data_IF_823328843021
#
_entry.id   IF_823328843021
#
_cell.length_a   1.000
_cell.length_b   1.000
_cell.length_c   1.000
_cell.angle_alpha   90.00
_cell.angle_beta   90.00
_cell.angle_gamma   90.00
#
_symmetry.space_group_name_H-M   'P 1'
#
loop_
_entity.id
_entity.type
_entity.pdbx_description
1 polymer ?
#
# COMPACT_ATOMS: atom_id res chain seq x y z
N UNK A 1 40.14 16.43 7.42
CA UNK A 1 40.59 17.93 7.83
C UNK A 1 40.91 18.45 6.15
N UNK A 2 41.31 17.78 5.20
CA UNK A 2 42.25 18.06 3.87
C UNK A 2 40.90 18.64 3.43
N UNK A 3 39.77 18.32 3.06
CA UNK A 3 38.16 18.49 2.29
C UNK A 3 37.51 19.85 2.79
N UNK A 4 37.91 20.22 4.29
CA UNK A 4 37.40 21.51 4.82
C UNK A 4 38.21 22.82 4.20
N UNK A 5 39.72 22.50 3.83
CA UNK A 5 40.34 23.73 3.75
C UNK A 5 40.28 23.73 1.94
N UNK A 6 40.40 22.63 1.38
CA UNK A 6 39.63 22.77 0.04
C UNK A 6 38.36 23.55 -0.67
N UNK A 7 37.97 23.69 0.21
CA UNK A 7 36.51 23.89 0.24
C UNK A 7 36.54 25.54 0.59
N UNK A 8 37.36 25.72 1.34
CA UNK A 8 37.13 27.50 1.83
C UNK A 8 38.43 27.83 0.64
N UNK A 9 39.50 27.26 0.43
CA UNK A 9 40.19 27.92 -0.65
C UNK A 9 40.01 27.60 -1.85
N UNK A 10 38.16 26.89 -2.14
CA UNK A 10 37.51 27.29 -3.22
C UNK A 10 36.31 28.39 -3.35
N UNK A 11 36.19 29.13 -1.90
CA UNK A 11 35.44 29.96 -2.07
C UNK A 11 33.72 30.04 -1.07
N UNK A 12 34.27 27.98 -0.31
CA UNK A 12 33.09 28.17 0.49
C UNK A 12 33.02 28.91 1.27
N UNK A 13 31.60 29.51 2.11
CA UNK A 13 31.40 30.51 3.13
C UNK A 13 31.32 29.55 4.72
N UNK A 14 30.70 28.21 4.07
CA UNK A 14 30.65 27.09 5.39
C UNK A 14 30.76 25.98 4.72
N UNK A 15 31.33 24.67 5.95
CA UNK A 15 31.11 22.97 5.37
C UNK A 15 30.81 22.66 6.45
N UNK A 16 29.51 22.18 6.50
CA UNK A 16 28.39 20.91 7.34
C UNK A 16 29.55 19.92 7.13
N UNK A 17 29.89 18.82 8.27
CA UNK A 17 30.26 17.46 7.49
C UNK A 17 29.00 16.43 8.41
N UNK A 18 28.09 16.00 7.66
CA UNK A 18 27.28 15.13 8.26
C UNK A 18 28.04 13.55 9.29
N UNK A 19 27.69 13.74 10.25
CA UNK A 19 28.57 12.57 11.23
C UNK A 19 27.48 11.35 11.12
N UNK A 20 26.86 11.53 9.62
CA UNK A 20 26.04 10.26 9.47
C UNK A 20 26.71 9.12 9.34
N UNK A 21 26.31 7.83 10.18
CA UNK A 21 26.44 6.85 10.26
C UNK A 21 25.97 5.93 8.72
N UNK A 22 27.15 5.65 7.76
CA UNK A 22 27.20 5.52 6.50
C UNK A 22 26.09 4.53 6.37
N UNK A 23 25.35 5.03 5.29
CA UNK A 23 23.93 4.38 4.88
C UNK A 23 24.19 2.80 4.33
N UNK A 24 23.72 1.99 4.10
CA UNK A 24 23.95 0.56 4.19
C UNK A 24 24.57 0.36 2.64
N UNK A 25 24.04 1.45 1.99
CA UNK A 25 24.17 1.29 0.23
C UNK A 25 24.94 2.63 -0.11
N UNK A 26 25.59 3.23 0.01
CA UNK A 26 26.82 4.21 0.02
C UNK A 26 27.67 5.01 0.87
N UNK A 27 29.15 4.56 0.27
CA UNK A 27 30.20 5.02 0.95
C UNK A 27 30.21 6.69 1.56
N UNK A 28 31.01 7.10 3.03
CA UNK A 28 31.55 7.60 2.97
C UNK A 28 30.54 9.18 3.74
N UNK A 29 31.03 9.79 5.03
CA UNK A 29 30.22 10.82 5.41
C UNK A 29 30.24 11.87 4.09
N UNK A 30 29.45 12.36 4.36
CA UNK A 30 28.90 13.16 3.06
C UNK A 30 29.42 14.87 3.87
N UNK A 31 29.68 15.66 2.78
CA UNK A 31 29.81 17.49 3.16
C UNK A 31 29.13 18.06 2.66
N UNK A 32 28.18 18.92 3.22
CA UNK A 32 27.16 20.00 2.99
C UNK A 32 28.41 21.34 2.82
N UNK A 33 28.59 21.84 1.48
CA UNK A 33 29.31 22.89 1.31
C UNK A 33 28.33 24.17 0.94
N UNK A 34 28.34 25.14 2.10
CA UNK A 34 27.35 26.85 1.27
C UNK A 34 28.72 27.45 1.20
N UNK A 35 27.81 27.74 -0.15
CA UNK A 35 28.64 29.53 -0.73
C UNK A 35 27.20 30.31 -1.48
N UNK A 36 27.74 31.41 -1.94
CA UNK A 36 27.46 32.35 -1.84
C UNK A 36 26.89 31.90 -3.51
N UNK A 37 25.36 32.78 -3.76
CA UNK A 37 24.49 32.43 -5.24
C UNK A 37 25.65 32.13 -6.11
N UNK A 38 26.65 33.38 -5.91
CA UNK A 38 27.42 34.22 -7.17
C UNK A 38 28.35 32.88 -7.74
N UNK A 39 28.75 32.54 -6.15
CA UNK A 39 30.12 31.99 -6.63
C UNK A 39 29.63 30.15 -6.81
N UNK A 40 28.74 29.78 -6.47
CA UNK A 40 27.61 28.46 -6.46
C UNK A 40 28.45 27.29 -7.40
N UNK A 41 28.37 27.97 -8.95
CA UNK A 41 29.13 26.85 -9.94
C UNK A 41 30.75 27.16 -9.94
N UNK A 42 31.03 28.26 -9.39
CA UNK A 42 32.88 27.92 -9.44
C UNK A 42 33.39 27.34 -8.54
N UNK A 43 32.95 27.41 -6.80
CA UNK A 43 32.87 26.81 -6.07
C UNK A 43 32.77 24.60 -6.32
N UNK A 44 31.46 24.63 -7.02
CA UNK A 44 31.02 23.21 -7.40
C UNK A 44 32.10 22.68 -8.59
N UNK A 45 32.59 23.64 -9.49
CA UNK A 45 33.59 22.84 -9.95
C UNK A 45 34.95 22.86 -9.58
N UNK A 46 35.36 23.79 -8.60
CA UNK A 46 36.61 23.69 -8.00
C UNK A 46 36.65 22.07 -7.26
N UNK A 47 35.36 21.86 -6.59
CA UNK A 47 35.52 20.60 -5.49
C UNK A 47 34.90 19.72 -5.99
N UNK A 48 34.12 19.18 -7.18
CA UNK A 48 34.24 18.30 -8.05
C UNK A 48 35.81 17.76 -8.99
N UNK A 49 36.83 18.48 -8.48
CA UNK A 49 38.34 17.97 -8.89
C UNK A 49 38.82 17.43 -7.61
N UNK A 50 38.20 17.46 -6.99
CA UNK A 50 39.00 17.36 -5.38
C UNK A 50 38.05 15.98 -4.77
N UNK A 51 36.89 16.36 -4.48
CA UNK A 51 35.65 15.36 -3.75
C UNK A 51 35.48 14.21 -5.14
N UNK A 52 35.01 14.72 -6.09
CA UNK A 52 34.44 14.23 -7.46
C UNK A 52 32.97 14.95 -7.76
N UNK A 53 32.01 14.63 -8.01
CA UNK A 53 31.12 15.43 -8.81
C UNK A 53 30.04 15.03 -7.43
N UNK A 54 29.09 16.43 -7.24
CA UNK A 54 28.81 16.77 -6.09
C UNK A 54 27.28 16.04 -6.59
N UNK A 55 26.68 14.83 -5.25
CA UNK A 55 25.32 14.35 -5.26
C UNK A 55 24.43 15.01 -5.86
N UNK A 56 24.25 16.43 -5.46
CA UNK A 56 23.70 17.49 -5.99
C UNK A 56 23.83 19.24 -5.36
N UNK A 57 23.31 19.64 -6.29
CA UNK A 57 23.94 21.24 -6.39
C UNK A 57 22.58 22.30 -6.49
N UNK A 58 21.68 22.74 -5.25
CA UNK A 58 20.90 23.70 -4.77
C UNK A 58 20.86 24.78 -4.36
N UNK A 59 20.24 25.68 -5.40
CA UNK A 59 20.14 27.31 -5.09
C UNK A 59 18.86 27.17 -3.55
N UNK A 60 19.54 27.56 -2.27
CA UNK A 60 18.29 27.56 -0.60
C UNK A 60 18.82 28.60 -0.17
N UNK A 61 17.82 29.27 0.57
CA UNK A 61 17.21 30.15 1.49
C UNK A 61 18.20 29.71 2.43
N UNK A 62 18.98 30.37 3.45
CA UNK A 62 19.57 29.72 4.86
C UNK A 62 19.57 31.36 5.07
N UNK A 63 18.55 31.36 6.78
CA UNK A 63 18.38 32.50 7.36
C UNK A 63 19.64 32.81 8.15
N UNK A 64 19.88 33.67 8.06
CA UNK A 64 20.60 34.79 9.11
C UNK A 64 20.90 34.90 10.26
N UNK A 65 19.39 34.86 10.90
CA UNK A 65 19.25 35.05 12.39
C UNK A 65 17.80 34.13 12.55
N UNK A 66 17.95 33.18 13.64
CA UNK A 66 16.57 32.30 13.85
C UNK A 66 15.52 33.36 14.86
N UNK A 67 14.42 33.26 14.69
CA UNK A 67 13.22 33.90 15.75
C UNK A 67 12.66 32.56 16.78
N UNK A 68 13.17 32.93 17.87
CA UNK A 68 12.63 31.65 18.28
C UNK A 68 10.54 32.32 18.71
N UNK A 69 10.25 31.09 18.45
CA UNK A 69 8.51 30.86 18.33
C UNK A 69 8.56 29.67 19.92
N UNK A 70 7.39 30.59 20.85
CA UNK A 70 7.22 29.31 22.52
C UNK A 70 5.39 29.76 22.32
N UNK A 71 5.24 28.69 23.09
CA UNK A 71 3.70 29.01 23.26
C UNK A 71 2.69 28.42 22.38
N UNK A 72 1.53 28.87 21.98
CA UNK A 72 0.56 29.19 21.09
C UNK A 72 0.84 29.10 20.30
N UNK A 73 2.01 30.28 19.32
CA UNK A 73 2.61 30.89 18.40
C UNK A 73 3.23 29.56 17.37
N UNK A 74 3.48 28.58 18.57
CA UNK A 74 4.26 27.26 17.32
C UNK A 74 3.19 26.87 16.77
N UNK A 75 1.62 26.14 17.29
CA UNK A 75 0.79 26.02 16.17
C UNK A 75 -0.09 26.75 15.30
N UNK A 76 0.71 28.02 15.64
CA UNK A 76 -0.23 29.21 14.19
C UNK A 76 0.41 28.87 13.21
N UNK A 77 2.44 28.89 13.70
CA UNK A 77 3.49 28.72 12.78
C UNK A 77 3.67 27.43 12.24
N UNK A 78 3.06 26.68 12.26
CA UNK A 78 3.13 24.80 11.29
C UNK A 78 1.91 25.02 10.49
N UNK A 79 0.67 25.71 11.40
CA UNK A 79 -0.43 25.65 10.60
C UNK A 79 -0.47 26.90 9.20
N UNK A 80 0.61 27.60 9.53
CA UNK A 80 1.01 28.36 8.58
C UNK A 80 1.58 27.94 7.26
N UNK A 81 2.74 27.13 7.95
CA UNK A 81 4.06 26.11 7.20
C UNK A 81 2.89 25.23 6.30
N UNK A 82 2.39 24.91 7.07
CA UNK A 82 1.77 23.34 6.17
C UNK A 82 0.94 24.09 5.20
N UNK A 83 -0.03 25.30 5.48
CA UNK A 83 -0.87 26.13 4.36
C UNK A 83 -0.20 26.37 3.15
N UNK A 84 1.14 27.06 3.64
CA UNK A 84 2.04 27.36 2.35
C UNK A 84 2.71 25.95 1.69
N UNK A 85 2.55 24.93 2.03
CA UNK A 85 3.54 23.71 1.62
C UNK A 85 1.95 22.96 0.56
N UNK A 86 0.65 23.13 1.02
CA UNK A 86 -0.09 22.88 0.32
C UNK A 86 -0.73 24.03 -0.56
N UNK A 87 -0.20 24.75 -1.17
CA UNK A 87 -0.46 25.91 -2.34
C UNK A 87 0.40 25.17 -3.44
N UNK A 88 -0.30 24.95 -4.14
CA UNK A 88 0.02 24.22 -6.06
C UNK A 88 1.42 24.76 -6.61
N UNK A 89 1.23 26.50 -6.47
CA UNK A 89 2.17 27.34 -6.68
C UNK A 89 3.47 27.81 -5.78
N UNK A 90 3.40 26.63 -4.93
CA UNK A 90 4.69 26.65 -4.30
C UNK A 90 5.19 25.55 -4.36
N UNK A 91 7.16 26.21 -4.62
CA UNK A 91 7.59 24.74 -5.26
C UNK A 91 8.67 24.22 -3.74
N UNK A 92 8.96 25.22 -2.52
CA UNK A 92 9.43 24.95 -1.54
C UNK A 92 9.20 26.39 -0.45
N UNK A 93 8.69 25.78 1.10
CA UNK A 93 9.16 26.61 2.19
C UNK A 93 9.96 26.85 2.47
N UNK A 94 10.59 28.19 3.42
CA UNK A 94 12.22 28.53 3.98
C UNK A 94 11.35 29.25 5.31
N UNK A 95 11.86 28.99 6.74
CA UNK A 95 11.70 29.52 7.86
C UNK A 95 12.81 29.77 8.47
N UNK A 96 12.46 30.60 9.65
CA UNK A 96 13.61 31.05 10.45
C UNK A 96 13.42 30.69 12.05
N UNK A 97 11.98 29.79 12.26
CA UNK A 97 12.14 29.84 14.00
C UNK A 97 13.07 28.56 14.20
N UNK A 98 12.87 29.19 15.72
CA UNK A 98 13.33 28.15 16.65
C UNK A 98 12.92 27.70 17.72
N UNK A 99 12.09 26.61 17.59
CA UNK A 99 11.39 25.75 18.93
C UNK A 99 11.90 25.44 19.89
N UNK A 100 12.21 26.00 21.15
CA UNK A 100 12.80 25.09 21.93
C UNK A 100 12.38 23.75 22.55
N UNK A 101 13.07 22.79 22.68
CA UNK A 101 12.95 21.09 23.19
C UNK A 101 11.87 21.55 24.51
N UNK A 102 11.14 22.34 25.42
CA UNK A 102 10.62 22.15 26.00
C UNK A 102 9.22 22.81 25.32
N UNK A 103 9.18 23.52 24.36
CA UNK A 103 7.77 23.51 23.48
C UNK A 103 7.33 22.47 22.94
N UNK A 104 8.42 21.44 22.63
CA UNK A 104 8.35 20.74 22.28
C UNK A 104 7.86 19.60 22.79
N UNK A 105 8.08 19.31 23.57
CA UNK A 105 7.92 18.44 24.89
C UNK A 105 6.70 18.66 25.80
N UNK A 106 6.01 20.27 25.84
CA UNK A 106 5.16 20.21 26.39
C UNK A 106 4.16 20.43 25.46
N UNK A 107 3.84 20.32 24.33
CA UNK A 107 2.92 19.65 22.91
C UNK A 107 2.77 18.00 22.60
N UNK A 108 3.74 17.63 22.81
CA UNK A 108 3.97 16.05 22.65
C UNK A 108 3.03 15.46 23.98
N UNK A 109 3.36 16.37 25.39
CA UNK A 109 2.74 15.93 26.60
C UNK A 109 1.22 16.25 26.12
N UNK A 110 0.62 17.17 25.54
CA UNK A 110 -0.85 17.85 25.12
C UNK A 110 -1.42 16.59 24.64
N UNK A 111 -0.69 16.05 23.31
CA UNK A 111 -0.99 15.27 22.68
C UNK A 111 -1.98 14.39 22.80
N UNK A 112 -2.95 13.97 22.44
CA UNK A 112 -4.42 12.55 22.86
C UNK A 112 -3.95 11.56 22.08
N UNK A 113 -4.26 10.31 22.31
CA UNK A 113 -4.87 8.98 21.20
C UNK A 113 -5.60 9.87 20.30
N UNK A 114 -6.56 9.79 20.78
CA UNK A 114 -7.71 10.29 19.82
C UNK A 114 -7.67 11.49 19.25
N UNK A 115 -6.19 12.40 18.78
CA UNK A 115 -6.18 13.09 18.09
C UNK A 115 -6.12 12.68 16.73
N UNK A 116 -5.94 13.29 15.68
CA UNK A 116 -6.10 13.41 14.39
C UNK A 116 -4.43 13.57 14.26
N UNK A 117 -3.85 12.51 13.83
CA UNK A 117 -2.64 12.56 12.82
C UNK A 117 -2.16 12.15 11.53
N UNK A 118 -3.32 11.76 10.89
CA UNK A 118 -3.20 11.61 9.39
C UNK A 118 -4.18 11.63 8.82
N UNK A 119 -4.12 12.45 7.68
CA UNK A 119 -5.20 12.70 6.53
C UNK A 119 -4.50 11.89 5.29
N UNK A 120 -5.20 10.70 5.20
CA UNK A 120 -5.07 9.52 4.26
C UNK A 120 -5.92 9.57 3.28
N UNK A 121 -5.88 10.38 1.60
CA UNK A 121 -7.03 10.60 0.97
C UNK A 121 -6.55 8.83 -0.06
N UNK A 122 -7.98 8.67 -0.03
CA UNK A 122 -8.05 7.23 -1.13
C UNK A 122 -8.99 8.10 -2.74
N UNK A 123 -8.32 7.36 -3.52
CA UNK A 123 -8.63 7.52 -4.87
C UNK A 123 -10.19 6.41 -4.94
N UNK A 124 -11.31 7.41 -4.53
CA UNK A 124 -12.85 6.97 -4.36
C UNK A 124 -13.28 6.54 -5.96
N UNK A 125 -13.81 5.45 -5.94
CA UNK A 125 -14.22 4.40 -7.30
C UNK A 125 -15.34 5.36 -8.20
N UNK A 126 -16.00 6.37 -6.88
CA UNK A 126 -16.79 7.29 -7.59
C UNK A 126 -16.59 8.95 -7.83
N UNK A 127 -15.44 9.08 -7.51
CA UNK A 127 -15.30 10.65 -8.00
C UNK A 127 -13.63 11.48 -7.06
N UNK A 128 -14.22 12.42 -6.11
CA UNK A 128 -12.69 13.01 -6.07
C UNK A 128 -12.42 12.26 -5.00
N UNK A 129 -11.12 12.50 -4.61
CA UNK A 129 -10.34 11.64 -3.57
C UNK A 129 -10.87 11.81 -2.13
N UNK A 130 -10.89 11.11 -1.26
CA UNK A 130 -11.69 11.41 0.07
C UNK A 130 -10.70 11.45 1.19
N UNK A 131 -10.28 12.13 2.05
CA UNK A 131 -9.34 12.00 3.27
C UNK A 131 -9.77 11.49 4.41
N UNK A 132 -9.35 10.40 4.30
CA UNK A 132 -9.86 9.92 5.56
C UNK A 132 -8.87 9.77 6.75
N UNK A 133 -9.58 10.43 7.96
CA UNK A 133 -9.19 11.22 9.66
C UNK A 133 -9.10 9.64 10.14
N UNK A 134 -7.35 9.87 10.25
CA UNK A 134 -6.89 8.96 11.39
C UNK A 134 -6.33 9.65 12.67
N UNK A 135 -6.95 8.76 13.67
CA UNK A 135 -5.89 9.09 15.06
C UNK A 135 -4.42 8.41 15.56
N UNK A 136 -3.83 9.12 16.48
CA UNK A 136 -2.66 8.20 17.10
C UNK A 136 -3.01 7.10 17.35
N UNK A 137 -3.65 7.15 18.33
CA UNK A 137 -4.83 5.33 18.28
C UNK A 137 -5.08 4.70 17.30
N UNK A 138 -5.43 4.57 16.20
CA UNK A 138 -5.86 3.66 15.05
C UNK A 138 -4.69 3.33 14.31
N UNK A 139 -3.62 4.77 13.84
CA UNK A 139 -2.30 4.35 13.29
C UNK A 139 -1.45 3.18 14.32
N UNK A 140 -1.10 3.80 15.71
CA UNK A 140 0.05 3.35 16.51
C UNK A 140 -0.19 1.70 16.77
N UNK A 141 -1.75 1.70 16.86
CA UNK A 141 -2.61 0.20 17.63
C UNK A 141 -2.49 -0.92 16.31
N UNK A 142 -2.85 -0.26 15.11
CA UNK A 142 -3.04 -1.23 14.21
C UNK A 142 -1.54 -1.42 13.76
N UNK A 143 -0.85 -0.85 13.76
CA UNK A 143 0.59 -1.19 13.53
C UNK A 143 1.22 -1.85 14.84
N UNK A 144 1.32 -1.95 15.86
CA UNK A 144 2.09 -2.61 17.18
C UNK A 144 0.98 -4.33 16.99
N UNK A 145 0.06 -3.66 16.30
CA UNK A 145 -1.05 -5.51 16.61
C UNK A 145 -0.30 -6.29 15.27
N UNK A 146 -0.29 -5.79 14.17
CA UNK A 146 0.01 -6.06 12.84
C UNK A 146 1.98 -6.75 13.73
N UNK A 147 2.57 -5.80 13.85
CA UNK A 147 3.74 -6.64 14.27
C UNK A 147 3.82 -7.72 15.39
N UNK A 148 3.12 -7.92 16.21
CA UNK A 148 2.93 -8.81 17.13
C UNK A 148 2.52 -10.05 16.29
N UNK A 149 1.72 -10.05 15.63
CA UNK A 149 1.15 -11.35 14.65
C UNK A 149 1.71 -11.70 13.83
N UNK A 150 3.10 -10.74 13.05
CA UNK A 150 3.99 -11.80 12.23
C UNK A 150 5.37 -11.89 13.23
N UNK A 151 5.10 -11.94 14.84
CA UNK A 151 6.02 -12.30 15.46
C UNK A 151 7.32 -11.43 15.22
N UNK A 152 7.61 -9.73 14.98
CA UNK A 152 8.59 -8.97 15.28
C UNK A 152 9.21 -8.84 16.42
N UNK A 153 10.54 -8.51 15.75
CA UNK A 153 11.71 -8.45 17.23
C UNK A 153 12.43 -7.37 16.52
N UNK A 154 13.32 -7.10 17.69
CA UNK A 154 14.64 -5.93 17.39
C UNK A 154 15.86 -7.11 16.25
N UNK A 155 15.52 -8.20 16.24
CA UNK A 155 16.31 -8.90 15.83
C UNK A 155 15.44 -8.98 13.90
N UNK A 156 14.60 -8.69 13.72
CA UNK A 156 14.20 -8.56 12.52
C UNK A 156 14.40 -7.35 11.65
N UNK A 157 14.82 -8.12 10.39
CA UNK A 157 14.90 -6.65 8.97
C UNK A 157 13.49 -6.92 8.14
N UNK A 158 13.11 -5.77 8.22
CA UNK A 158 12.23 -5.65 7.38
C UNK A 158 12.35 -4.83 5.55
N UNK A 159 11.93 -5.71 4.32
CA UNK A 159 11.75 -4.56 3.66
C UNK A 159 10.67 -4.30 2.74
N UNK A 160 10.63 -2.57 2.65
CA UNK A 160 9.27 -2.31 2.53
C UNK A 160 9.39 -1.61 1.09
N UNK A 161 9.07 -1.95 0.22
CA UNK A 161 9.12 -1.40 -1.40
C UNK A 161 7.58 -1.39 -1.72
N UNK A 162 6.61 -0.73 -0.67
CA UNK A 162 5.04 -0.63 -0.83
C UNK A 162 5.64 1.13 -0.41
N UNK A 163 4.64 2.11 -1.27
CA UNK A 163 4.51 3.48 -1.05
C UNK A 163 4.33 4.17 0.61
N UNK A 164 5.06 4.89 0.88
CA UNK A 164 4.38 5.31 2.51
C UNK A 164 3.46 6.07 2.24
N UNK A 165 2.68 7.14 1.50
CA UNK A 165 1.59 7.56 1.04
C UNK A 165 0.58 7.17 1.14
N UNK A 166 0.52 5.35 1.45
CA UNK A 166 0.01 4.63 1.51
C UNK A 166 -0.50 3.49 2.71
N UNK A 167 -1.08 3.30 3.60
CA UNK A 167 -1.32 2.75 5.33
C UNK A 167 -0.84 1.77 5.05
N UNK A 168 -0.29 0.84 3.56
CA UNK A 168 0.30 -0.47 3.45
C UNK A 168 1.81 0.23 3.99
N UNK A 169 2.24 1.05 3.29
CA UNK A 169 3.49 1.53 3.83
C UNK A 169 3.97 2.08 5.43
N UNK A 170 2.60 2.94 5.31
CA UNK A 170 2.61 3.99 6.52
C UNK A 170 2.75 3.10 7.91
N UNK A 171 1.25 2.05 7.75
CA UNK A 171 1.14 1.83 9.01
C UNK A 171 1.51 0.55 8.80
N UNK A 172 1.25 -0.93 8.15
CA UNK A 172 1.67 -2.25 8.02
C UNK A 172 3.57 -1.93 7.97
N UNK A 173 3.80 -1.17 7.07
CA UNK A 173 5.28 -1.15 6.78
C UNK A 173 6.28 -0.45 8.32
N UNK A 174 5.83 0.84 8.51
CA UNK A 174 6.95 1.73 9.08
C UNK A 174 6.09 1.49 10.98
N UNK A 175 4.98 1.76 10.85
CA UNK A 175 4.59 1.61 12.36
C UNK A 175 4.75 0.16 12.87
N UNK A 176 4.77 -0.86 12.17
CA UNK A 176 4.45 -1.67 12.76
C UNK A 176 6.21 -2.96 13.07
N UNK A 177 6.99 -2.34 12.07
CA UNK A 177 8.45 -2.10 12.26
C UNK A 177 9.36 -1.50 13.51
N UNK A 178 8.42 -0.23 13.30
CA UNK A 178 9.78 0.39 14.27
C UNK A 178 8.91 0.06 15.85
N UNK A 179 7.39 0.06 16.51
CA UNK A 179 6.96 -0.83 17.34
C UNK A 179 7.47 -1.56 18.17
N UNK A 180 8.00 -2.60 17.24
CA UNK A 180 8.59 -3.57 17.79
C UNK A 180 10.76 -3.55 17.61
N UNK A 181 11.13 -2.32 17.35
CA UNK A 181 12.53 -2.02 17.45
C UNK A 181 13.19 -2.78 16.09
N UNK A 182 12.57 -3.39 15.15
CA UNK A 182 13.01 -3.85 14.00
C UNK A 182 14.00 -2.88 12.90
N UNK A 183 14.38 -3.29 12.42
CA UNK A 183 15.10 -2.60 11.36
C UNK A 183 14.35 -2.50 10.15
N UNK A 184 13.64 -1.28 9.19
CA UNK A 184 13.62 -0.82 8.13
C UNK A 184 14.08 -0.82 7.10
N UNK A 185 13.99 -1.27 6.01
CA UNK A 185 14.81 -1.21 4.68
C UNK A 185 13.78 -0.76 4.11
N UNK A 186 14.18 0.75 3.03
CA UNK A 186 13.63 1.16 2.08
C UNK A 186 14.45 0.63 0.80
N UNK A 187 13.92 -0.27 0.10
CA UNK A 187 15.20 -0.69 -1.40
C UNK A 187 15.15 0.26 -2.29
N UNK A 188 14.39 1.36 -2.42
CA UNK A 188 14.28 2.26 -3.73
C UNK A 188 12.97 3.46 -3.54
N UNK A 189 13.33 4.86 -4.71
CA UNK A 189 12.23 5.63 -3.97
C UNK A 189 10.65 5.25 -4.69
N UNK A 190 11.21 4.13 -5.86
CA UNK A 190 9.71 3.51 -5.75
C UNK A 190 10.33 2.11 -6.15
N UNK A 191 8.98 1.08 -6.33
CA UNK A 191 9.06 -0.22 -6.20
C UNK A 191 9.96 -0.53 -7.46
N UNK A 192 10.94 -1.21 -7.21
CA UNK A 192 11.97 -1.59 -8.67
C UNK A 192 12.10 -3.52 -7.87
N UNK A 193 11.73 -4.22 -8.81
CA UNK A 193 11.62 -5.91 -8.41
C UNK A 193 13.09 -6.02 -8.15
N UNK A 194 14.28 -5.59 -8.59
CA UNK A 194 15.53 -6.08 -8.44
C UNK A 194 16.35 -5.14 -7.24
N UNK A 195 15.83 -4.25 -6.96
CA UNK A 195 16.45 -3.67 -5.87
C UNK A 195 16.04 -3.99 -4.50
N UNK A 196 14.59 -4.88 -4.89
CA UNK A 196 13.86 -5.23 -3.63
C UNK A 196 14.83 -6.75 -3.14
N UNK A 197 15.04 -7.52 -3.97
CA UNK A 197 15.06 -8.72 -3.96
C UNK A 197 17.00 -8.26 -3.50
N UNK A 198 18.15 -7.72 -4.09
CA UNK A 198 18.69 -6.88 -3.55
C UNK A 198 18.82 -6.25 -2.03
N UNK A 199 18.24 -5.43 -2.11
CA UNK A 199 18.11 -5.25 -0.61
C UNK A 199 17.85 -6.55 0.46
N UNK A 200 17.15 -7.59 0.28
CA UNK A 200 16.82 -8.63 0.94
C UNK A 200 18.16 -9.42 1.17
N UNK A 201 18.26 -9.83 -0.06
CA UNK A 201 20.18 -10.41 0.27
C UNK A 201 21.09 -10.12 0.99
N UNK A 202 21.26 -8.06 0.98
CA UNK A 202 22.53 -7.12 1.41
C UNK A 202 22.06 -7.54 2.77
N UNK A 203 20.62 -7.45 3.35
CA UNK A 203 20.84 -6.82 4.71
C UNK A 203 20.23 -8.35 5.27
N UNK A 204 20.14 -9.52 4.48
CA UNK A 204 19.47 -10.45 5.47
C UNK A 204 18.05 -10.45 6.22
N UNK A 205 17.58 -9.35 5.38
CA UNK A 205 16.17 -9.36 5.55
C UNK A 205 15.35 -10.88 6.12
N UNK A 206 14.21 -10.11 6.86
CA UNK A 206 13.66 -11.88 7.48
C UNK A 206 11.96 -11.40 6.98
N UNK A 207 11.32 -10.60 6.71
CA UNK A 207 10.25 -10.10 6.17
C UNK A 207 10.71 -9.08 5.04
N UNK A 208 9.56 -9.32 3.95
CA UNK A 208 9.23 -8.68 2.72
C UNK A 208 7.59 -8.40 2.62
N UNK A 209 7.47 -7.08 2.34
CA UNK A 209 6.51 -6.45 2.13
C UNK A 209 6.13 -6.46 0.09
N UNK A 210 4.56 -6.48 -0.26
CA UNK A 210 4.10 -6.28 -1.66
C UNK A 210 2.78 -6.47 -1.89
N UNK A 211 2.07 -6.07 -2.68
CA UNK A 211 1.04 -6.28 -3.54
C UNK A 211 1.25 -7.41 -4.37
N UNK A 212 0.52 -8.28 -4.84
CA UNK A 212 0.50 -9.87 -5.72
C UNK A 212 1.68 -9.47 -6.87
N UNK A 213 1.36 -8.24 -7.54
CA UNK A 213 1.73 -7.59 -8.77
C UNK A 213 3.38 -7.80 -8.46
N UNK A 214 3.72 -7.19 -7.51
CA UNK A 214 5.28 -6.97 -6.85
C UNK A 214 5.50 -8.64 -6.60
N UNK A 215 5.13 -8.95 -5.95
CA UNK A 215 5.53 -10.64 -5.86
C UNK A 215 5.74 -11.08 -7.31
N UNK A 216 4.89 -11.19 -7.97
CA UNK A 216 4.88 -11.65 -9.48
C UNK A 216 5.96 -10.92 -10.31
N UNK A 217 6.62 -9.84 -10.31
CA UNK A 217 7.34 -9.08 -10.61
C UNK A 217 8.38 -9.64 -10.68
N UNK A 218 9.09 -10.03 -9.08
CA UNK A 218 9.94 -10.04 -8.20
C UNK A 218 10.67 -11.88 -8.82
N UNK A 219 9.29 -12.35 -8.83
CA UNK A 219 9.41 -14.16 -9.07
C UNK A 219 10.06 -13.92 -10.36
N UNK A 220 9.65 -13.25 -11.29
CA UNK A 220 9.90 -13.46 -13.25
C UNK A 220 11.32 -12.88 -13.11
N UNK A 221 11.69 -12.14 -12.51
CA UNK A 221 13.71 -12.17 -12.06
C UNK A 221 14.75 -13.04 -11.96
N UNK A 222 15.90 -13.13 -13.31
CA UNK A 222 16.64 -14.30 -12.76
C UNK A 222 16.95 -14.36 -11.47
N UNK A 223 17.35 -13.04 -10.66
CA UNK A 223 17.81 -12.19 -9.56
C UNK A 223 17.35 -13.44 -8.39
N UNK A 224 16.01 -13.50 -8.30
CA UNK A 224 14.99 -14.54 -7.47
C UNK A 224 15.43 -15.60 -7.14
N UNK A 225 16.44 -16.55 -8.10
CA UNK A 225 17.04 -18.08 -7.65
C UNK A 225 18.64 -17.47 -7.51
N UNK A 226 18.96 -16.72 -8.22
CA UNK A 226 20.42 -16.25 -7.83
C UNK A 226 21.42 -15.14 -6.70
N UNK A 227 19.99 -14.94 -5.99
CA UNK A 227 20.45 -14.16 -4.51
C UNK A 227 20.19 -15.21 -3.67
N UNK A 228 20.94 -15.02 -2.51
CA UNK A 228 20.20 -16.16 -1.19
C UNK A 228 19.20 -14.84 -0.43
N UNK A 229 17.95 -15.78 -0.45
CA UNK A 229 16.81 -15.11 0.17
C UNK A 229 16.61 -16.19 1.27
N UNK A 230 17.37 -17.06 2.10
CA UNK A 230 16.69 -18.17 2.61
C UNK A 230 16.43 -17.65 4.29
N UNK A 231 16.74 -16.13 4.67
CA UNK A 231 16.68 -15.00 5.78
C UNK A 231 14.74 -14.79 5.90
N UNK A 232 14.76 -14.77 4.95
CA UNK A 232 13.04 -14.89 4.74
C UNK A 232 12.25 -15.58 5.33
N UNK A 233 11.62 -14.89 6.64
CA UNK A 233 10.12 -15.75 6.76
C UNK A 233 9.05 -15.53 6.89
N UNK A 234 9.04 -14.08 6.93
CA UNK A 234 7.20 -13.99 6.97
C UNK A 234 7.14 -12.03 5.89
N UNK A 235 6.24 -11.81 5.96
CA UNK A 235 5.79 -10.72 5.38
C UNK A 235 4.52 -10.31 4.99
N UNK A 236 4.14 -9.28 4.55
CA UNK A 236 2.87 -9.06 4.18
C UNK A 236 2.62 -9.21 2.78
N UNK A 237 1.57 -9.91 1.88
CA UNK A 237 0.67 -10.11 0.64
C UNK A 237 -0.69 -9.49 0.89
N UNK A 238 -0.72 -7.99 0.43
CA UNK A 238 -2.22 -7.60 0.56
C UNK A 238 -2.26 -6.41 -0.54
N UNK A 239 -3.25 -5.66 -0.14
CA UNK A 239 -3.60 -4.31 -1.19
C UNK A 239 -4.67 -4.97 -2.43
N UNK A 240 -5.07 -6.46 -2.88
CA UNK A 240 -5.68 -6.57 -4.07
C UNK A 240 -5.59 -8.18 -3.37
N UNK A 241 -6.84 -9.17 -4.55
CA UNK A 241 -6.83 -9.88 -4.44
C UNK A 241 -5.60 -11.36 -4.12
N UNK A 242 -5.41 -11.96 -3.22
CA UNK A 242 -3.84 -12.26 -3.20
C UNK A 242 -3.75 -14.36 -3.93
N UNK A 243 -3.24 -14.11 -5.36
CA UNK A 243 -3.13 -15.63 -6.33
C UNK A 243 -2.92 -16.55 -5.00
N UNK A 244 -3.47 -17.75 -4.50
CA UNK A 244 -3.10 -19.02 -4.12
C UNK A 244 -1.62 -19.60 -4.93
N UNK A 245 -1.66 -19.51 -5.91
CA UNK A 245 -0.26 -20.13 -7.02
C UNK A 245 0.62 -18.91 -7.03
N UNK A 246 0.45 -17.77 -6.47
CA UNK A 246 1.54 -16.91 -6.25
C UNK A 246 2.24 -17.14 -4.65
N UNK A 247 0.96 -17.26 -3.90
CA UNK A 247 1.12 -17.70 -2.47
C UNK A 247 2.38 -18.64 -2.67
N UNK A 248 2.26 -19.53 -2.96
CA UNK A 248 3.09 -21.27 -2.96
C UNK A 248 4.10 -20.56 -3.19
N UNK A 249 4.33 -19.82 -4.55
CA UNK A 249 5.81 -20.10 -5.47
C UNK A 249 6.49 -19.01 -4.18
N UNK A 250 5.95 -17.64 -3.19
CA UNK A 250 6.51 -16.92 -2.57
C UNK A 250 7.19 -17.90 -1.36
N UNK A 251 6.26 -18.62 -0.80
CA UNK A 251 6.61 -19.38 -0.02
C UNK A 251 7.59 -20.21 -0.44
N UNK A 252 7.39 -21.40 -1.58
CA UNK A 252 8.59 -22.26 -2.37
C UNK A 252 10.07 -21.53 -2.51
N UNK A 253 9.79 -20.21 -2.84
CA UNK A 253 10.95 -19.95 -3.63
C UNK A 253 11.65 -18.60 -2.78
N UNK A 254 10.76 -18.04 -2.12
CA UNK A 254 11.60 -16.78 -1.30
C UNK A 254 11.35 -17.36 0.03
N UNK A 255 11.33 -18.57 0.48
CA UNK A 255 11.22 -19.21 1.53
C UNK A 255 10.19 -18.15 2.75
N UNK A 256 8.95 -17.48 2.57
CA UNK A 256 8.71 -16.83 3.04
C UNK A 256 6.99 -17.82 4.01
N UNK A 257 7.82 -19.14 4.63
CA UNK A 257 6.92 -20.07 5.19
C UNK A 257 5.25 -19.10 6.16
N UNK A 258 5.62 -18.25 6.80
CA UNK A 258 4.80 -17.30 7.36
C UNK A 258 4.40 -16.38 6.87
N UNK A 259 4.58 -16.08 5.06
CA UNK A 259 3.75 -14.92 4.69
C UNK A 259 2.71 -14.86 5.06
N UNK A 260 1.85 -13.56 5.50
CA UNK A 260 0.47 -13.00 6.21
C UNK A 260 0.31 -12.12 4.68
N UNK A 261 -1.57 -12.84 4.86
CA UNK A 261 -2.39 -12.12 3.94
C UNK A 261 -3.18 -11.31 5.43
N UNK A 262 -3.67 -9.77 5.10
CA UNK A 262 -4.49 -9.20 5.63
C UNK A 262 -5.47 -8.61 4.70
N UNK A 263 -6.33 -8.17 5.65
CA UNK A 263 -7.89 -7.62 4.73
C UNK A 263 -7.87 -6.07 5.45
N UNK A 264 -8.51 -5.14 5.05
CA UNK A 264 -8.85 -3.47 5.35
C UNK A 264 -9.00 -2.65 4.53
N UNK A 265 -9.31 -1.84 5.09
CA UNK A 265 -9.48 -0.24 3.85
C UNK A 265 -8.38 0.88 4.60
N UNK A 266 -8.42 1.70 4.17
CA UNK A 266 -7.79 3.01 4.87
C UNK A 266 -8.66 3.47 6.01
N UNK A 267 -9.80 3.74 5.52
CA UNK A 267 -10.98 3.84 6.97
C UNK A 267 -11.09 2.68 8.22
N UNK A 268 -10.13 1.65 8.01
CA UNK A 268 -9.96 0.85 9.06
C UNK A 268 -8.56 0.49 9.75
N UNK A 269 -7.83 1.78 9.28
CA UNK A 269 -5.90 2.22 9.75
C UNK A 269 -4.85 0.87 9.61
N UNK A 270 -4.72 -0.03 8.92
CA UNK A 270 -5.80 0.02 7.33
C UNK A 270 -6.63 -1.67 7.99
N UNK A 271 -6.00 -2.73 8.73
CA UNK A 271 -6.17 -3.92 9.13
C UNK A 271 -6.98 -4.31 9.84
N UNK A 272 -8.39 -4.86 9.24
CA UNK A 272 -9.32 -5.41 10.12
C UNK A 272 -9.21 -6.86 10.22
N UNK A 273 -8.87 -7.71 9.28
CA UNK A 273 -8.60 -8.77 9.54
C UNK A 273 -6.90 -9.61 9.51
N UNK A 274 -6.30 -10.45 9.73
CA UNK A 274 -5.25 -11.27 9.17
C UNK A 274 -4.90 -12.30 9.77
N UNK A 275 -4.21 -13.28 8.83
CA UNK A 275 -4.40 -14.69 8.75
C UNK A 275 -2.65 -14.43 10.02
N UNK A 276 -2.63 -15.98 10.80
CA UNK A 276 -2.22 -16.26 11.79
C UNK A 276 -0.65 -17.24 11.10
N UNK A 277 0.49 -16.90 11.98
CA UNK A 277 1.57 -17.87 11.55
C UNK A 277 1.15 -19.08 12.00
N UNK A 278 0.80 -19.57 13.13
CA UNK A 278 0.10 -21.13 12.93
C UNK A 278 -1.18 -21.57 12.40
N UNK A 279 -1.44 -20.44 11.25
CA UNK A 279 -3.07 -21.20 10.37
C UNK A 279 -2.14 -21.79 9.36
N UNK A 280 -2.53 -23.23 8.64
CA UNK A 280 -2.55 -23.42 7.90
C UNK A 280 -2.27 -23.13 6.78
N UNK A 281 -1.67 -23.53 4.97
CA UNK A 281 -1.65 -22.79 4.13
C UNK A 281 -2.63 -22.77 3.32
N UNK A 282 -3.90 -23.95 3.72
CA UNK A 282 -4.97 -23.37 3.24
C UNK A 282 -5.80 -21.99 3.74
N UNK A 283 -5.51 -21.83 5.20
CA UNK A 283 -6.08 -20.71 5.88
C UNK A 283 -5.85 -19.12 5.19
N UNK A 284 -4.25 -20.13 5.31
CA UNK A 284 -3.53 -18.42 4.47
C UNK A 284 -3.83 -18.03 3.05
N UNK A 285 -4.40 -18.78 1.95
CA UNK A 285 -4.31 -18.99 1.00
C UNK A 285 -5.69 -18.60 0.45
N UNK A 286 -6.70 -19.07 1.06
CA UNK A 286 -8.38 -18.88 0.83
C UNK A 286 -8.58 -18.09 1.63
N UNK A 287 -8.54 -17.52 3.16
CA UNK A 287 -8.76 -16.20 3.67
C UNK A 287 -8.18 -15.50 4.12
N UNK A 288 -8.72 -13.88 4.21
CA UNK A 288 -8.16 -13.29 5.20
C UNK A 288 -8.15 -13.05 6.51
N UNK A 289 -7.67 -14.26 6.73
CA UNK A 289 -7.61 -14.74 8.80
C UNK A 289 -9.02 -14.27 9.57
N UNK A 290 -8.50 -13.96 10.40
CA UNK A 290 -9.52 -13.59 11.80
C UNK A 290 -9.33 -12.19 12.48
N UNK A 291 -9.89 -11.61 12.79
CA UNK A 291 -10.28 -10.38 13.29
C UNK A 291 -9.53 -9.96 14.38
N UNK A 292 -8.78 -8.59 13.81
CA UNK A 292 -7.33 -7.94 14.63
C UNK A 292 -7.25 -8.00 15.70
N UNK A 293 -7.07 -8.49 16.80
CA UNK A 293 -7.06 -8.04 18.81
C UNK A 293 -7.42 -6.82 18.60
N UNK A 294 -8.68 -6.82 19.37
CA UNK A 294 -9.21 -5.57 19.83
C UNK A 294 -10.43 -4.71 18.89
N UNK A 295 -10.38 -5.54 17.66
CA UNK A 295 -10.94 -5.30 17.07
C UNK A 295 -12.28 -6.15 16.59
N UNK A 296 -13.45 -5.85 16.22
CA UNK A 296 -14.57 -6.29 15.98
C UNK A 296 -15.44 -7.00 14.95
N UNK A 297 -15.29 -7.84 13.95
CA UNK A 297 -15.94 -8.13 12.92
C UNK A 297 -17.36 -8.41 13.04
N UNK A 298 -18.54 -8.22 11.97
CA UNK A 298 -19.58 -8.67 11.95
C UNK A 298 -19.79 -9.13 10.42
N UNK A 299 -20.78 -9.98 9.67
CA UNK A 299 -21.47 -10.36 8.74
C UNK A 299 -22.46 -9.93 8.63
N UNK A 300 -23.22 -8.68 7.68
CA UNK A 300 -24.72 -8.42 7.70
C UNK A 300 -25.55 -8.37 6.52
N UNK A 301 -26.82 -8.85 6.43
CA UNK A 301 -27.12 -8.49 5.04
C UNK A 301 -27.33 -7.68 4.50
N UNK A 302 -26.98 -7.23 2.98
CA UNK A 302 -26.75 -5.45 2.81
C UNK A 302 -28.08 -4.55 2.80
N UNK A 303 -29.24 -5.72 2.45
CA UNK A 303 -30.15 -5.12 2.23
C UNK A 303 -31.00 -4.52 3.70
N UNK A 304 -30.81 -5.16 4.96
CA UNK A 304 -31.58 -4.97 6.36
C UNK A 304 -30.75 -4.77 6.95
N UNK A 305 -29.26 -4.57 7.10
CA UNK A 305 -28.50 -4.58 8.28
C UNK A 305 -28.28 -5.59 9.01
N UNK A 306 -29.15 -6.74 9.14
CA UNK A 306 -29.43 -7.63 9.99
C UNK A 306 -28.04 -8.56 10.09
N UNK A 307 -27.48 -9.00 11.65
CA UNK A 307 -26.43 -10.28 11.48
C UNK A 307 -26.70 -11.20 10.58
N UNK A 308 -26.05 -11.98 10.06
CA UNK A 308 -26.92 -13.08 9.32
C UNK A 308 -25.69 -14.59 9.90
N UNK A 309 -25.91 -15.82 9.80
CA UNK A 309 -25.38 -16.82 10.06
C UNK A 309 -24.02 -17.10 9.88
N UNK A 310 -23.29 -17.56 10.37
CA UNK A 310 -21.64 -17.89 9.96
C UNK A 310 -22.11 -18.93 8.81
N UNK A 311 -20.92 -18.73 7.61
CA UNK A 311 -20.70 -19.66 6.27
C UNK A 311 -21.53 -18.96 5.12
N UNK A 312 -22.87 -17.80 5.47
CA UNK A 312 -23.38 -17.03 4.78
C UNK A 312 -22.58 -15.69 4.24
N UNK A 313 -23.10 -15.19 3.08
CA UNK A 313 -22.41 -14.52 2.49
C UNK A 313 -23.81 -13.31 2.69
N UNK A 314 -22.53 -12.18 2.83
CA UNK A 314 -23.15 -10.88 3.32
C UNK A 314 -21.81 -9.67 3.37
N UNK A 315 -22.48 -8.41 3.67
CA UNK A 315 -21.46 -7.08 3.93
C UNK A 315 -20.46 -7.22 4.88
N UNK A 316 -19.22 -7.35 4.82
CA UNK A 316 -18.65 -7.40 5.71
C UNK A 316 -18.55 -5.81 6.85
N UNK A 317 -18.90 -5.81 8.28
CA UNK A 317 -18.52 -4.62 8.74
C UNK A 317 -17.07 -4.91 9.89
N UNK A 318 -16.75 -3.57 10.64
CA UNK A 318 -15.69 -3.74 11.08
C UNK A 318 -16.10 -3.06 12.49
N UNK A 319 -15.72 -2.61 13.97
CA UNK A 319 -16.11 -1.85 14.57
C UNK A 319 -14.64 -1.93 15.34
N UNK A 320 -14.20 -0.80 16.21
CA UNK A 320 -12.95 -0.36 17.23
C UNK A 320 -12.27 0.55 17.09
N UNK A 321 -10.92 0.53 18.10
CA UNK A 321 -10.06 1.28 17.70
C UNK A 321 -9.28 1.70 16.40
N UNK A 322 -9.40 0.79 15.02
CA UNK A 322 -8.71 0.85 14.23
C UNK A 322 -9.68 1.90 13.02
N UNK A 323 -11.08 1.69 13.35
CA UNK A 323 -12.07 2.76 12.49
C UNK A 323 -11.89 4.57 12.34
N UNK A 324 -11.89 4.75 11.58
CA UNK A 324 -11.41 6.35 11.34
C UNK A 324 -12.48 7.03 12.09
N UNK A 325 -12.31 8.48 12.52
CA UNK A 325 -12.63 9.31 12.75
C UNK A 325 -14.10 9.53 11.50
N UNK A 326 -13.56 9.63 10.58
CA UNK A 326 -14.28 9.79 9.14
C UNK A 326 -13.87 10.48 8.60
N UNK A 327 -14.22 11.10 7.11
CA UNK A 327 -13.86 11.25 6.00
C UNK A 327 -13.23 12.46 6.43
N UNK A 328 -12.24 13.44 6.42
CA UNK A 328 -12.12 15.06 5.99
C UNK A 328 -13.21 16.06 5.52
N UNK A 329 -14.11 17.22 6.26
CA UNK A 329 -14.54 17.93 5.76
C UNK A 329 -15.72 17.72 4.80
N UNK A 330 -16.37 16.31 4.94
CA UNK A 330 -17.08 15.43 4.53
C UNK A 330 -18.24 14.41 5.26
N UNK A 331 -18.80 15.25 6.14
CA UNK A 331 -20.03 14.49 7.39
C UNK A 331 -20.74 13.64 6.61
N UNK A 332 -21.32 13.92 5.61
CA UNK A 332 -22.36 13.36 4.74
C UNK A 332 -21.93 11.94 4.39
N UNK A 333 -20.82 12.01 3.07
CA UNK A 333 -20.23 11.10 3.38
C UNK A 333 -19.70 9.92 4.26
N UNK A 334 -19.27 10.45 5.36
CA UNK A 334 -19.22 10.00 6.32
C UNK A 334 -20.45 8.62 7.02
N UNK A 335 -21.36 9.73 7.43
CA UNK A 335 -22.62 8.74 7.34
C UNK A 335 -23.27 8.33 7.09
N UNK A 336 -22.58 7.97 5.51
CA UNK A 336 -23.31 6.63 4.59
C UNK A 336 -22.58 5.30 4.49
N UNK A 337 -20.96 5.38 5.84
CA UNK A 337 -20.25 4.26 5.83
C UNK A 337 -20.02 3.88 6.77
N UNK A 338 -19.77 4.71 7.78
CA UNK A 338 -19.78 4.97 9.35
C UNK A 338 -21.26 4.97 10.43
N UNK A 339 -22.19 3.78 10.72
CA UNK A 339 -23.51 4.22 11.75
C UNK A 339 -23.32 4.59 12.82
N UNK A 340 -24.22 4.81 13.61
CA UNK A 340 -24.38 5.30 15.13
C UNK A 340 -23.65 4.50 16.37
N UNK A 341 -23.54 3.31 15.97
CA UNK A 341 -22.92 2.11 16.57
C UNK A 341 -21.50 1.96 16.69
N UNK A 342 -20.68 2.77 15.17
CA UNK A 342 -19.41 2.81 15.30
C UNK A 342 -19.41 1.86 14.51
N UNK A 343 -19.85 0.94 13.76
CA UNK A 343 -19.86 -0.11 12.69
C UNK A 343 -19.34 0.55 11.23
N UNK A 344 -18.55 0.30 10.83
CA UNK A 344 -17.86 0.77 9.38
C UNK A 344 -18.00 -0.17 8.71
N UNK A 345 -19.08 0.13 7.47
CA UNK A 345 -19.13 -0.85 6.05
C UNK A 345 -18.55 -0.33 5.19
N UNK A 346 -17.97 -1.98 4.91
CA UNK A 346 -17.12 -2.04 3.78
C UNK A 346 -17.20 -1.63 2.58
N UNK A 347 -18.46 -2.13 1.80
CA UNK A 347 -19.09 -2.50 0.31
C UNK A 347 -18.46 -3.65 -0.06
N UNK A 348 -17.32 -4.48 0.70
CA UNK A 348 -17.13 -5.65 0.46
C UNK A 348 -18.24 -6.87 1.07
N UNK A 349 -18.09 -7.81 0.19
CA UNK A 349 -18.97 -9.23 0.53
C UNK A 349 -18.27 -10.58 0.85
N UNK A 350 -18.17 -10.52 1.90
CA UNK A 350 -17.63 -11.45 2.72
C UNK A 350 -18.47 -12.84 3.32
N UNK A 351 -17.83 -13.98 3.82
CA UNK A 351 -18.72 -15.06 4.76
C UNK A 351 -17.30 -15.40 5.90
N UNK A 352 -17.89 -15.48 6.90
CA UNK A 352 -17.59 -15.95 7.81
C UNK A 352 -17.47 -17.47 8.06
N UNK A 353 -16.13 -18.47 8.80
CA UNK A 353 -16.21 -19.85 9.25
C UNK A 353 -16.62 -19.58 10.49
N UNK A 354 -16.70 -20.87 10.80
CA UNK A 354 -17.26 -21.08 12.56
C UNK A 354 -15.60 -20.63 13.04
N UNK A 355 -14.61 -21.02 12.73
CA UNK A 355 -13.33 -20.60 13.77
C UNK A 355 -13.02 -19.20 13.50
N UNK A 356 -14.35 -18.40 12.44
CA UNK A 356 -13.92 -16.40 12.43
C UNK A 356 -13.34 -16.41 11.28
N UNK A 357 -12.59 -17.33 10.26
CA UNK A 357 -11.52 -16.98 9.43
C UNK A 357 -12.23 -16.14 8.57
N UNK A 358 -12.07 -15.43 7.73
CA UNK A 358 -12.71 -14.81 6.90
C UNK A 358 -12.60 -14.82 5.52
N UNK A 359 -13.70 -15.13 4.67
CA UNK A 359 -13.42 -15.06 3.16
C UNK A 359 -13.89 -13.67 2.27
N UNK A 360 -12.99 -12.87 1.61
CA UNK A 360 -13.85 -12.35 1.03
C UNK A 360 -14.56 -12.31 -0.51
N UNK A 361 -15.58 -12.37 -0.57
CA UNK A 361 -16.06 -12.80 -1.99
C UNK A 361 -16.36 -11.80 -2.91
N UNK A 362 -16.25 -10.50 -2.67
CA UNK A 362 -15.91 -9.63 -4.15
C UNK A 362 -16.91 -8.16 -3.10
N UNK A 363 -16.89 -7.24 -3.64
CA UNK A 363 -17.33 -5.63 -3.61
C UNK A 363 -19.08 -6.05 -4.44
N UNK A 364 -19.65 -5.22 -3.56
CA UNK A 364 -21.35 -5.02 -3.42
C UNK A 364 -21.18 -4.34 -4.70
N UNK A 365 -20.15 -3.28 -5.13
CA UNK A 365 -20.43 -2.70 -6.35
C UNK A 365 -19.97 -2.74 -7.56
N UNK A 366 -19.56 -4.21 -7.46
CA UNK A 366 -18.48 -5.03 -8.63
C UNK A 366 -19.52 -6.23 -9.26
N UNK A 367 -20.35 -6.50 -8.47
CA UNK A 367 -21.25 -7.52 -8.88
C UNK A 367 -21.53 -7.15 -10.10
N UNK A 368 -21.58 -8.50 -10.94
CA UNK A 368 -22.09 -8.55 -12.11
C UNK A 368 -23.83 -9.07 -12.32
N UNK A 369 -24.73 -8.17 -12.83
CA UNK A 369 -26.22 -8.51 -12.76
C UNK A 369 -26.87 -9.52 -13.89
N UNK A 370 -26.58 -10.64 -14.39
CA UNK A 370 -26.65 -10.90 -15.37
C UNK A 370 -27.74 -11.83 -14.89
N UNK A 371 -29.16 -11.07 -15.59
CA UNK A 371 -30.60 -11.68 -16.06
C UNK A 371 -31.02 -11.83 -14.66
N UNK A 372 -30.47 -10.99 -13.43
CA UNK A 372 -31.13 -11.67 -12.09
C UNK A 372 -30.26 -12.40 -11.14
N UNK A 373 -29.14 -12.51 -11.73
CA UNK A 373 -27.94 -13.66 -10.87
C UNK A 373 -26.94 -12.32 -10.54
N UNK A 374 -26.54 -12.19 -9.27
CA UNK A 374 -25.33 -11.64 -8.73
C UNK A 374 -24.02 -12.34 -9.06
N UNK A 375 -23.15 -11.93 -9.69
CA UNK A 375 -22.19 -12.83 -9.92
C UNK A 375 -20.77 -11.95 -9.40
N UNK A 376 -20.17 -12.92 -8.49
CA UNK A 376 -18.79 -12.38 -7.97
C UNK A 376 -18.04 -11.95 -9.46
N UNK A 377 -17.28 -11.30 -9.66
CA UNK A 377 -15.95 -10.91 -10.66
C UNK A 377 -14.74 -11.84 -10.18
N UNK A 378 -14.77 -12.15 -9.20
CA UNK A 378 -13.80 -12.79 -7.93
C UNK A 378 -13.58 -14.26 -8.47
N UNK A 379 -14.84 -14.81 -8.07
CA UNK A 379 -15.29 -16.47 -8.24
C UNK A 379 -14.97 -16.81 -9.78
N UNK A 380 -14.78 -15.76 -10.79
CA UNK A 380 -14.77 -16.11 -12.04
C UNK A 380 -12.60 -16.21 -12.02
N UNK A 381 -12.41 -15.01 -11.76
CA UNK A 381 -10.54 -14.55 -12.13
C UNK A 381 -10.39 -15.63 -11.44
N UNK A 382 -10.48 -16.21 -10.36
CA UNK A 382 -9.92 -17.44 -9.55
C UNK A 382 -9.70 -18.80 -10.11
N UNK A 383 -10.91 -18.86 -10.76
CA UNK A 383 -11.09 -20.03 -11.82
C UNK A 383 -10.13 -19.63 -13.04
N UNK A 384 -10.29 -18.48 -13.22
CA UNK A 384 -9.53 -18.83 -14.55
C UNK A 384 -8.09 -18.47 -14.45
N UNK A 385 -7.68 -17.95 -13.04
CA UNK A 385 -5.79 -18.57 -12.52
C UNK A 385 -5.58 -19.02 -12.73
N UNK A 386 -6.23 -20.74 -12.96
CA UNK A 386 -6.11 -22.13 -12.99
C UNK A 386 -6.05 -22.42 -14.20
N UNK A 387 -5.91 -21.32 -15.51
CA UNK A 387 -5.40 -21.69 -16.81
C UNK A 387 -4.13 -21.45 -16.85
N UNK A 388 -3.56 -22.66 -18.03
CA UNK A 388 -2.10 -22.78 -18.09
C UNK A 388 -1.43 -21.39 -18.32
N UNK A 389 -2.25 -20.98 -19.42
CA UNK A 389 -1.73 -19.73 -20.51
C UNK A 389 -1.87 -18.24 -19.95
N UNK A 390 -3.08 -18.31 -18.87
CA UNK A 390 -3.28 -16.52 -18.34
C UNK A 390 -1.70 -16.25 -17.25
N UNK A 391 -1.35 -15.75 -17.23
CA UNK A 391 -0.53 -14.75 -16.51
C UNK A 391 -1.30 -13.69 -15.45
N UNK A 392 -2.00 -12.92 -15.45
CA UNK A 392 -3.59 -12.22 -14.97
C UNK A 392 -4.91 -12.15 -15.78
N UNK A 393 -5.53 -11.83 -14.39
CA UNK A 393 -7.05 -11.93 -15.14
C UNK A 393 -7.84 -10.78 -14.43
N UNK A 394 -8.82 -10.36 -14.96
CA UNK A 394 -9.62 -9.16 -14.25
C UNK A 394 -11.43 -9.32 -14.86
N UNK A 395 -12.08 -9.78 -14.05
CA UNK A 395 -13.75 -9.90 -14.73
C UNK A 395 -14.25 -8.94 -14.40
N UNK A 396 -14.70 -8.00 -15.30
CA UNK A 396 -16.11 -6.87 -15.38
C UNK A 396 -17.04 -7.21 -16.18
N UNK A 397 -18.22 -6.30 -15.27
CA UNK A 397 -19.80 -6.64 -15.88
C UNK A 397 -19.26 -5.73 -17.16
N UNK A 398 -19.88 -5.75 -18.35
CA UNK A 398 -20.29 -4.90 -19.64
C UNK A 398 -21.50 -5.07 -19.69
N UNK A 399 -22.65 -3.94 -20.72
CA UNK A 399 -23.69 -3.79 -20.61
C UNK A 399 -23.98 -5.16 -21.66
N UNK A 400 -25.20 -5.61 -21.61
CA UNK A 400 -25.70 -6.21 -22.68
C UNK A 400 -27.29 -6.23 -22.72
N UNK A 401 -28.10 -5.87 -23.76
CA UNK A 401 -29.49 -5.95 -23.90
C UNK A 401 -30.62 -6.95 -23.29
N UNK A 402 -30.05 -8.50 -23.81
CA UNK A 402 -31.24 -9.16 -22.78
C UNK A 402 -30.59 -9.57 -21.21
N UNK A 403 -29.50 -9.19 -20.56
CA UNK A 403 -29.44 -9.94 -19.64
C UNK A 403 -29.11 -8.18 -18.72
N UNK A 404 -28.79 -7.46 -18.86
CA UNK A 404 -28.38 -6.59 -18.44
C UNK A 404 -27.04 -6.14 -18.47
N UNK A 405 -26.21 -7.17 -17.95
CA UNK A 405 -24.98 -7.25 -17.57
C UNK A 405 -24.26 -8.79 -17.96
N UNK A 406 -23.54 -8.70 -18.95
CA UNK A 406 -22.53 -10.21 -19.15
C UNK A 406 -21.11 -9.60 -18.40
N UNK A 407 -20.58 -10.99 -18.40
CA UNK A 407 -19.26 -11.05 -17.95
C UNK A 407 -18.03 -10.54 -19.20
N UNK A 408 -17.21 -10.07 -18.59
CA UNK A 408 -15.93 -9.84 -19.88
C UNK A 408 -14.79 -10.45 -18.77
N UNK A 409 -13.96 -11.15 -19.61
CA UNK A 409 -12.63 -11.30 -19.04
C UNK A 409 -11.66 -10.65 -19.86
N UNK A 410 -10.68 -9.57 -18.84
CA UNK A 410 -9.63 -8.67 -19.60
C UNK A 410 -8.31 -10.13 -19.01
N UNK A 411 -7.92 -10.49 -19.90
CA UNK A 411 -6.45 -10.89 -19.31
C UNK A 411 -5.18 -10.65 -20.32
N UNK A 412 -4.35 -10.99 -19.03
CA UNK A 412 -2.77 -10.90 -19.52
C UNK A 412 -2.23 -12.14 -19.72
N UNK A 413 -1.83 -12.95 -20.86
CA UNK A 413 -1.15 -14.10 -21.68
C UNK A 413 0.26 -13.88 -20.98
N UNK A 414 0.81 -15.45 -20.85
CA UNK A 414 2.19 -15.53 -20.68
C UNK A 414 2.94 -15.00 -22.31
N UNK A 415 4.18 -15.08 -21.57
CA UNK A 415 4.45 -15.16 -23.00
C UNK A 415 4.98 -16.00 -23.86
N UNK A 416 4.95 -16.06 -25.38
CA UNK A 416 5.22 -16.47 -26.33
C UNK A 416 3.47 -17.68 -26.65
N UNK A 417 2.33 -17.59 -25.64
CA UNK A 417 1.48 -18.00 -26.08
C UNK A 417 0.36 -17.57 -26.98
N UNK A 418 -0.67 -17.96 -27.73
CA UNK A 418 -1.67 -17.48 -28.41
C UNK A 418 -2.63 -16.69 -27.75
N UNK A 419 -3.15 -16.13 -28.33
CA UNK A 419 -3.76 -14.83 -27.44
C UNK A 419 -4.95 -15.75 -27.53
N UNK A 420 -5.77 -16.00 -26.43
CA UNK A 420 -6.70 -16.71 -25.95
C UNK A 420 -8.43 -16.19 -26.26
N UNK A 421 -8.97 -17.10 -26.72
CA UNK A 421 -10.36 -16.76 -27.60
C UNK A 421 -11.48 -17.15 -26.57
N UNK A 422 -12.62 -16.42 -26.79
CA UNK A 422 -14.10 -16.51 -26.22
C UNK A 422 -14.46 -18.13 -26.46
N UNK A 423 -14.40 -18.81 -26.96
CA UNK A 423 -14.16 -20.52 -27.56
C UNK A 423 -13.20 -21.14 -26.75
N UNK A 424 -12.62 -20.96 -26.64
CA UNK A 424 -11.48 -21.49 -25.63
C UNK A 424 -11.45 -21.35 -24.13
N UNK A 425 -11.98 -20.14 -23.74
CA UNK A 425 -12.59 -20.05 -22.37
C UNK A 425 -13.75 -20.64 -22.06
N UNK A 426 -14.87 -20.57 -22.62
CA UNK A 426 -16.32 -21.49 -23.06
C UNK A 426 -15.50 -23.22 -22.91
N UNK A 427 -14.60 -23.46 -23.76
CA UNK A 427 -14.28 -24.98 -23.77
C UNK A 427 -14.01 -25.00 -22.03
N UNK A 428 -12.73 -24.43 -21.97
CA UNK A 428 -12.07 -24.30 -20.38
C UNK A 428 -13.12 -24.51 -19.01
N UNK A 429 -14.07 -23.61 -19.57
CA UNK A 429 -14.93 -23.76 -17.94
C UNK A 429 -16.27 -24.59 -18.51
N UNK A 430 -16.63 -25.12 -18.99
CA UNK A 430 -17.65 -25.98 -19.54
C UNK A 430 -17.48 -26.81 -18.45
N UNK A 431 -18.90 -27.14 -17.83
CA UNK A 431 -18.99 -28.19 -16.93
C UNK A 431 -17.73 -28.28 -15.25
N UNK A 432 -16.97 -26.96 -15.61
CA UNK A 432 -16.41 -26.44 -14.26
C UNK A 432 -16.83 -25.48 -13.59
N UNK A 433 -17.41 -24.68 -14.26
CA UNK A 433 -18.04 -23.49 -13.56
C UNK A 433 -19.68 -23.41 -13.83
N UNK A 434 -20.54 -22.45 -13.01
CA UNK A 434 -21.74 -22.75 -13.20
C UNK A 434 -21.63 -21.72 -15.14
N UNK A 435 -22.51 -22.43 -16.05
CA UNK A 435 -22.81 -21.69 -17.04
C UNK A 435 -23.18 -20.05 -17.28
N UNK A 436 -23.82 -19.56 -16.20
CA UNK A 436 -24.19 -18.00 -15.97
C UNK A 436 -22.76 -17.32 -15.55
N UNK A 437 -21.81 -18.15 -15.21
CA UNK A 437 -20.39 -17.10 -15.01
C UNK A 437 -19.11 -17.87 -15.91
N UNK A 438 -19.67 -18.61 -16.85
CA UNK A 438 -18.76 -18.13 -18.12
C UNK A 438 -18.70 -16.89 -18.87
N UNK A 439 -17.64 -16.20 -19.21
CA UNK A 439 -17.25 -15.06 -19.60
C UNK A 439 -18.13 -14.66 -21.18
N UNK A 440 -18.55 -13.59 -21.34
CA UNK A 440 -19.57 -13.66 -22.69
C UNK A 440 -18.13 -13.34 -23.86
N UNK A 441 -17.74 -12.30 -22.84
CA UNK A 441 -16.35 -11.60 -23.86
C UNK A 441 -15.00 -11.73 -23.06
N UNK A 442 -13.92 -11.77 -24.21
CA UNK A 442 -12.75 -11.85 -23.69
C UNK A 442 -11.83 -10.82 -24.46
N UNK A 443 -10.78 -10.26 -23.52
CA UNK A 443 -10.32 -8.82 -24.13
C UNK A 443 -8.91 -9.30 -23.45
N UNK A 444 -7.52 -9.83 -24.37
CA UNK A 444 -6.55 -9.95 -24.52
C UNK A 444 -5.64 -8.29 -23.95
N UNK A 445 -4.75 -8.20 -23.31
CA UNK A 445 -4.12 -6.68 -22.92
C UNK A 445 -2.91 -7.07 -22.18
N UNK A 446 -1.68 -6.04 -23.03
CA UNK A 446 -0.43 -6.19 -22.40
C UNK A 446 -0.15 -5.69 -21.26
N UNK A 447 -1.40 -4.80 -20.55
CA UNK A 447 -0.92 -4.80 -19.32
C UNK A 447 -2.92 -4.57 -18.42
N UNK A 448 -2.47 -4.20 -17.15
CA UNK A 448 -4.18 -3.34 -16.73
C UNK A 448 -3.61 -1.74 -16.64
N UNK A 449 -4.59 -0.70 -16.66
CA UNK A 449 -4.78 0.40 -16.17
C UNK A 449 -4.23 0.24 -14.71
N UNK A 450 -3.38 0.93 -13.94
CA UNK A 450 -3.27 0.54 -12.17
C UNK A 450 -3.29 1.77 -11.72
N UNK A 451 -3.61 1.77 -10.41
CA UNK A 451 -3.46 2.95 -9.61
C UNK A 451 -1.75 3.00 -9.51
N UNK A 452 -1.52 4.39 -8.43
CA UNK A 452 0.04 4.49 -8.01
C UNK A 452 -0.17 3.25 -7.00
N UNK A 453 -0.88 2.81 -6.23
CA UNK A 453 -0.89 1.91 -5.43
C UNK A 453 -0.71 0.66 -5.76
N UNK A 454 -0.67 0.29 -6.62
CA UNK A 454 -0.56 -1.21 -7.63
C UNK A 454 -1.89 -1.61 -7.85
N UNK A 455 -3.21 -1.08 -7.42
CA UNK A 455 -4.14 -1.92 -7.76
C UNK A 455 -5.00 -1.26 -8.95
N UNK A 456 -5.29 -2.44 -9.45
CA UNK A 456 -6.25 -2.80 -11.01
C UNK A 456 -7.21 -1.55 -11.10
N UNK A 457 -7.39 -0.70 -12.14
CA UNK A 457 -9.00 0.38 -12.15
C UNK A 457 -9.86 -0.10 -13.01
N UNK A 458 -10.52 -1.54 -12.41
CA UNK A 458 -11.64 -2.01 -12.98
C UNK A 458 -12.77 -1.41 -13.78
N UNK A 459 -12.89 0.27 -12.70
CA UNK A 459 -13.72 1.35 -14.07
C UNK A 459 -13.67 1.71 -15.27
N UNK A 460 -12.03 1.43 -15.44
CA UNK A 460 -11.52 1.93 -16.51
C UNK A 460 -11.57 0.79 -17.75
N UNK A 461 -11.17 -0.62 -17.33
CA UNK A 461 -11.62 -1.91 -17.85
C UNK A 461 -13.32 -2.00 -18.09
N UNK A 462 -13.85 -1.57 -17.08
CA UNK A 462 -15.51 -1.53 -17.85
C UNK A 462 -15.86 -0.38 -18.75
N UNK A 463 -15.41 0.32 -18.89
CA UNK A 463 -15.41 1.59 -19.94
C UNK A 463 -15.02 1.20 -20.92
N UNK A 464 -13.65 0.96 -21.32
CA UNK A 464 -13.10 0.21 -22.28
C UNK A 464 -13.87 -0.88 -22.47
N UNK A 465 -14.23 -1.71 -22.09
CA UNK A 465 -15.13 -3.02 -22.19
C UNK A 465 -16.69 -2.43 -22.88
N UNK A 466 -17.32 -1.78 -22.31
CA UNK A 466 -18.45 -1.48 -23.09
C UNK A 466 -18.23 -0.75 -24.42
N UNK A 467 -17.32 0.05 -24.91
CA UNK A 467 -17.16 0.57 -26.19
C UNK A 467 -16.78 -0.51 -27.12
N UNK A 468 -16.21 -1.93 -26.66
CA UNK A 468 -15.91 -2.62 -27.20
C UNK A 468 -16.78 -3.43 -27.60
N UNK A 469 -17.61 -4.13 -26.59
CA UNK A 469 -19.13 -4.20 -26.81
C UNK A 469 -20.47 -3.82 -27.34
N UNK A 470 -20.09 -2.60 -27.99
CA UNK A 470 -21.33 -1.96 -27.98
C UNK A 470 -20.83 -1.46 -29.70
N UNK A 471 -19.49 -1.70 -30.15
CA UNK A 471 -19.09 -1.78 -31.63
C UNK A 471 -18.73 -2.89 -32.54
N UNK A 472 -19.31 -3.97 -31.79
CA UNK A 472 -19.99 -5.54 -32.59
C UNK A 472 -21.20 -5.48 -32.88
#
# INVERSE_FOLDING_TARGET
MNDFFAAIEAGAQDVESDLVKPDIYEDAPGHTIWTAFEDLNDVAEAMSKVLGDPKSTAIVWKPQSEVPVTGDAVGTLFKLLDALDAEDDVQQVYSNESISDEDLAAREAATRPADPVNLQYTSGTTGFPKGVTLTHRNVLNNGFHIGELLGYTEEDTVVIPVPFFHCFGMVIGVIATVSHGSLAVIPARSFEPVSALRAVAATGATSLYGVPAMFIAMLARPEADALDLSTLRTGVMAGSTCPVEVMKKVIDRFHMSEVAICYGMTETAPVSTMTRRDDSLEVRTQTVGRTMPHVETKIVDPATGDVIPRGATGELCTRGYSVMLGYWDAPEKTAEVLDADGWMHSGDLASMDEDGSVRIEGRIKDLVIRGGENISPREVEEFLYTHPDIQDVQVVGVPDEKYGEQLMACVIMKDGVEPLTVDAVREFATGRIAHFKIPAYVRVLDAFPMTVSGKVRKVELREEGAKVVQAQ
#
